data_IF_322973961156
#
_entry.id   IF_322973961156
#
_cell.length_a   1.000
_cell.length_b   1.000
_cell.length_c   1.000
_cell.angle_alpha   90.00
_cell.angle_beta   90.00
_cell.angle_gamma   90.00
#
_symmetry.space_group_name_H-M   'P 1'
#
loop_
_entity.id
_entity.type
_entity.pdbx_description
1 polymer ?
#
# COMPACT_ATOMS: atom_id res chain seq x y z
N UNK A 1 -3.01 -1.81 -36.24
CA UNK A 1 -2.56 -1.23 -35.68
C UNK A 1 -1.82 -1.45 -34.75
N UNK A 2 -1.75 -1.25 -34.34
CA UNK A 2 -1.51 -1.98 -33.67
C UNK A 2 -1.50 -1.71 -32.86
N UNK A 3 -1.40 -1.58 -32.07
CA UNK A 3 -1.25 -1.47 -30.79
C UNK A 3 -0.82 -2.50 -30.01
N UNK A 4 -0.29 -2.31 -30.11
CA UNK A 4 0.23 -3.14 -29.25
C UNK A 4 1.53 -2.41 -28.52
N UNK A 5 1.47 -1.47 -28.81
CA UNK A 5 2.44 -0.77 -27.97
C UNK A 5 2.19 0.29 -26.32
N UNK A 6 0.83 -0.53 -26.33
CA UNK A 6 0.23 0.33 -25.29
C UNK A 6 1.41 -0.33 -23.72
N UNK A 7 1.66 0.66 -23.15
CA UNK A 7 2.11 0.10 -21.48
C UNK A 7 0.89 0.56 -20.63
N UNK A 8 1.00 -0.69 -20.08
CA UNK A 8 -0.03 -0.95 -18.41
C UNK A 8 0.37 0.73 -17.75
N UNK A 9 -0.95 1.42 -17.75
CA UNK A 9 -0.99 2.29 -17.01
C UNK A 9 -1.03 2.29 -15.51
N UNK A 10 -0.36 2.69 -15.03
CA UNK A 10 0.31 2.08 -13.66
C UNK A 10 0.37 3.30 -12.66
N UNK A 11 -0.58 3.71 -11.50
CA UNK A 11 0.18 4.36 -10.38
C UNK A 11 -0.03 3.95 -8.81
N UNK A 12 1.51 4.39 -8.40
CA UNK A 12 1.69 4.10 -6.92
C UNK A 12 1.65 4.98 -6.30
N UNK A 13 0.90 4.94 -5.01
CA UNK A 13 0.72 5.81 -4.29
C UNK A 13 1.47 5.84 -2.94
N UNK A 14 1.77 6.48 -2.12
CA UNK A 14 2.77 6.33 -0.83
C UNK A 14 1.91 7.33 -0.08
N UNK A 15 1.74 6.54 1.10
CA UNK A 15 0.71 7.22 2.43
C UNK A 15 1.09 7.48 3.40
N UNK A 16 1.13 8.80 4.18
CA UNK A 16 1.72 8.75 5.48
C UNK A 16 0.72 9.79 6.28
N UNK A 17 0.91 9.61 7.88
CA UNK A 17 -0.21 10.93 8.74
C UNK A 17 -0.18 11.97 7.85
N UNK A 18 0.74 12.63 7.07
CA UNK A 18 0.77 14.29 6.66
C UNK A 18 0.37 14.36 5.86
N UNK A 19 -0.07 13.73 4.71
CA UNK A 19 -0.05 13.84 3.29
C UNK A 19 0.07 12.28 2.11
N UNK A 20 0.55 12.58 1.06
CA UNK A 20 0.65 11.44 0.14
C UNK A 20 1.68 12.11 -0.98
N UNK A 21 2.15 10.72 -1.59
CA UNK A 21 2.87 11.58 -2.98
C UNK A 21 2.36 10.27 -4.27
N UNK A 22 2.54 10.12 -5.16
CA UNK A 22 2.22 9.69 -6.31
C UNK A 22 3.40 9.53 -7.31
N UNK A 23 3.43 8.47 -8.28
CA UNK A 23 4.06 8.28 -9.48
C UNK A 23 3.17 7.27 -10.51
N UNK A 24 3.27 8.23 -11.61
CA UNK A 24 2.68 7.38 -12.63
C UNK A 24 3.14 6.93 -14.16
N UNK A 25 2.87 5.90 -14.29
CA UNK A 25 3.56 5.72 -15.43
C UNK A 25 2.43 4.78 -16.18
N UNK A 26 2.51 5.95 -18.01
CA UNK A 26 1.60 5.18 -18.65
C UNK A 26 2.58 5.43 -19.97
N UNK A 27 1.67 6.01 -21.54
CA UNK A 27 2.42 5.65 -23.01
C UNK A 27 2.97 6.90 -23.02
N UNK A 28 2.82 7.65 -22.41
CA UNK A 28 2.94 9.33 -22.05
C UNK A 28 4.24 9.62 -21.47
N UNK A 29 4.80 8.28 -20.41
CA UNK A 29 6.27 8.30 -19.97
C UNK A 29 6.01 8.28 -18.35
N UNK A 30 6.53 8.70 -17.54
CA UNK A 30 6.42 8.52 -16.03
C UNK A 30 6.56 10.17 -15.62
N UNK A 31 5.34 10.03 -14.27
CA UNK A 31 5.06 11.28 -14.12
C UNK A 31 5.19 11.25 -12.10
N UNK A 32 5.87 12.24 -12.16
CA UNK A 32 5.48 12.26 -10.43
C UNK A 32 5.32 13.34 -9.57
N UNK A 33 4.71 12.94 -8.15
CA UNK A 33 3.95 14.37 -7.81
C UNK A 33 5.25 14.29 -6.93
N UNK A 34 4.53 16.09 -6.09
CA UNK A 34 5.52 16.36 -4.83
C UNK A 34 4.94 15.58 -3.54
N UNK A 35 5.25 16.09 -2.76
CA UNK A 35 4.46 15.64 -1.28
C UNK A 35 3.21 16.48 -1.29
N UNK A 36 1.92 15.84 -1.02
CA UNK A 36 0.59 16.16 -1.10
C UNK A 36 -0.03 16.80 0.48
N UNK A 37 -0.64 17.77 0.43
CA UNK A 37 -1.36 17.34 1.41
C UNK A 37 -2.69 16.59 1.72
N UNK A 38 -3.35 16.10 3.02
CA UNK A 38 -4.53 15.41 3.28
C UNK A 38 -5.55 15.88 2.35
N UNK A 39 -5.79 17.46 1.89
CA UNK A 39 -6.65 18.39 1.80
C UNK A 39 -7.08 18.10 0.40
N UNK A 40 -6.01 17.84 -0.57
CA UNK A 40 -5.60 17.96 -1.86
C UNK A 40 -6.25 16.60 -2.53
N UNK A 41 -6.50 15.36 -1.90
CA UNK A 41 -7.24 14.28 -2.47
C UNK A 41 -8.29 14.13 -3.20
N UNK A 42 -9.37 14.67 -3.06
CA UNK A 42 -10.81 15.23 -3.98
C UNK A 42 -10.68 16.29 -4.81
N UNK A 43 -9.05 17.22 -5.14
CA UNK A 43 -9.06 17.82 -6.01
C UNK A 43 -7.54 17.32 -7.34
N UNK A 44 -6.99 16.49 -6.93
CA UNK A 44 -5.81 16.12 -7.93
C UNK A 44 -6.49 15.20 -8.93
N UNK A 45 -6.37 15.66 -9.81
CA UNK A 45 -6.98 15.13 -11.04
C UNK A 45 -6.47 13.59 -11.05
N UNK A 46 -5.51 13.52 -11.21
CA UNK A 46 -4.68 12.00 -11.56
C UNK A 46 -5.74 11.16 -10.96
N UNK A 47 -6.15 11.40 -10.27
CA UNK A 47 -7.42 10.22 -8.69
C UNK A 47 -8.62 10.12 -9.37
N UNK A 48 -8.83 11.18 -10.59
CA UNK A 48 -10.37 11.02 -11.13
C UNK A 48 -10.01 9.84 -12.04
N UNK A 49 -8.60 9.57 -12.57
CA UNK A 49 -8.86 8.01 -13.73
C UNK A 49 -8.55 6.82 -13.10
N UNK A 50 -9.23 6.30 -14.22
CA UNK A 50 -8.42 4.59 -14.12
C UNK A 50 -7.43 4.32 -14.35
N UNK A 51 -7.06 2.95 -13.80
CA UNK A 51 -5.27 2.78 -14.25
C UNK A 51 -5.34 1.08 -14.08
N UNK A 52 -4.93 0.77 -14.96
CA UNK A 52 -4.62 -1.05 -15.02
C UNK A 52 -4.15 -1.88 -13.73
N UNK A 53 -3.55 -0.86 -12.95
CA UNK A 53 -2.03 -0.81 -11.78
C UNK A 53 -2.58 -0.06 -10.67
N UNK A 54 -2.58 -0.54 -9.69
CA UNK A 54 -3.04 0.72 -8.40
C UNK A 54 -2.23 0.09 -7.53
N UNK A 55 -1.02 -0.13 -7.01
CA UNK A 55 -0.72 0.46 -5.94
C UNK A 55 -0.64 1.64 -4.84
N UNK A 56 -0.76 0.91 -3.28
CA UNK A 56 -1.37 1.99 -2.27
C UNK A 56 -0.40 1.82 -1.21
N UNK A 57 0.90 2.02 -1.17
CA UNK A 57 1.91 1.98 -0.02
C UNK A 57 2.08 2.30 1.07
N UNK A 58 1.48 2.39 2.31
CA UNK A 58 1.12 3.05 3.66
C UNK A 58 2.76 3.07 4.08
N UNK A 59 3.12 4.28 4.94
CA UNK A 59 4.61 4.32 5.05
C UNK A 59 4.02 4.20 6.67
N UNK A 60 4.69 3.47 7.64
CA UNK A 60 4.25 2.96 9.11
C UNK A 60 5.27 1.91 9.18
N UNK A 61 6.64 2.38 10.16
CA UNK A 61 7.43 2.28 10.25
C UNK A 61 7.09 0.63 11.96
N UNK A 62 5.43 0.69 11.99
CA UNK A 62 5.03 -0.20 13.25
C UNK A 62 5.04 -1.74 12.53
N UNK A 63 5.63 -2.82 12.14
CA UNK A 63 5.18 -3.34 11.44
C UNK A 63 6.18 -4.85 11.83
N UNK A 64 5.62 -6.13 12.10
CA UNK A 64 6.56 -7.05 12.43
C UNK A 64 6.02 -8.54 11.52
N UNK A 65 7.03 -9.24 11.35
CA UNK A 65 7.06 -10.58 10.41
C UNK A 65 6.65 -11.27 11.22
N UNK A 66 5.61 -12.14 11.87
CA UNK A 66 5.32 -13.32 12.20
C UNK A 66 5.34 -14.56 11.79
N UNK A 67 5.98 -15.54 12.12
CA UNK A 67 6.39 -17.15 11.41
C UNK A 67 4.64 -17.29 11.50
N UNK A 68 4.50 -18.04 10.65
CA UNK A 68 2.91 -18.96 10.20
C UNK A 68 2.73 -19.32 11.70
N UNK A 69 3.59 -20.47 11.89
CA UNK A 69 3.49 -21.32 13.22
C UNK A 69 3.54 -20.61 14.91
N UNK A 70 3.70 -19.46 14.90
CA UNK A 70 3.41 -18.61 15.87
C UNK A 70 1.77 -17.52 15.51
N UNK A 71 1.24 -17.61 14.47
CA UNK A 71 0.43 -16.41 14.03
C UNK A 71 -0.89 -16.80 14.66
N UNK A 72 -1.30 -15.94 15.33
CA UNK A 72 -2.92 -15.83 15.59
C UNK A 72 -3.35 -14.73 15.70
N UNK A 73 -4.76 -14.44 14.50
CA UNK A 73 -5.37 -13.63 14.75
C UNK A 73 -6.33 -13.00 15.53
N UNK A 74 -6.34 -13.77 16.54
CA UNK A 74 -6.64 -13.16 17.69
C UNK A 74 -5.76 -12.45 18.39
N UNK A 75 -4.80 -12.28 18.48
CA UNK A 75 -3.96 -11.78 18.97
C UNK A 75 -3.25 -10.22 18.44
N UNK A 76 -3.73 -10.10 17.16
CA UNK A 76 -3.22 -9.24 16.41
C UNK A 76 -2.30 -7.83 17.40
N UNK A 77 -3.07 -7.33 17.70
CA UNK A 77 -2.54 -6.18 18.80
C UNK A 77 -1.53 -6.12 19.87
N UNK A 78 -1.71 -7.89 20.42
CA UNK A 78 -0.69 -7.82 21.57
C UNK A 78 0.83 -8.21 20.33
N UNK A 79 0.67 -9.18 19.45
CA UNK A 79 2.12 -9.59 18.98
C UNK A 79 2.64 -8.23 18.30
N UNK A 80 2.03 -7.14 17.54
CA UNK A 80 2.49 -6.40 17.41
C UNK A 80 3.07 -5.59 18.64
N UNK A 81 1.93 -5.55 19.58
CA UNK A 81 2.79 -4.46 20.65
C UNK A 81 4.18 -4.99 21.38
N UNK A 82 4.21 -6.54 21.45
CA UNK A 82 4.97 -7.33 21.35
C UNK A 82 6.72 -6.53 20.77
N UNK A 83 6.62 -5.77 19.59
CA UNK A 83 8.13 -5.77 19.10
C UNK A 83 8.04 -4.37 19.02
N UNK A 84 6.84 -3.39 18.82
CA UNK A 84 6.32 -1.81 18.71
C UNK A 84 5.50 -1.73 19.80
N UNK A 85 5.86 0.37 19.81
CA UNK A 85 4.83 0.61 20.76
C UNK A 85 3.58 1.20 20.26
N UNK A 86 2.78 0.56 20.68
CA UNK A 86 1.57 1.10 20.14
C UNK A 86 0.69 2.17 20.53
N UNK A 87 -0.31 2.96 20.05
CA UNK A 87 -1.15 4.08 20.86
C UNK A 87 -2.52 3.36 20.73
N UNK A 88 -3.43 4.09 21.52
CA UNK A 88 -5.05 3.69 21.12
C UNK A 88 -5.15 4.24 19.93
N UNK A 89 -5.00 5.10 18.89
CA UNK A 89 -5.09 5.09 17.49
C UNK A 89 -4.59 4.18 16.40
N UNK A 90 -3.71 3.23 16.77
CA UNK A 90 -3.25 2.14 16.06
C UNK A 90 -4.45 0.84 15.99
N UNK A 91 -4.71 1.09 14.46
CA UNK A 91 -5.35 -0.25 13.99
C UNK A 91 -4.37 -1.02 13.46
N UNK A 92 -4.66 -2.61 13.89
CA UNK A 92 -3.53 -3.29 13.88
C UNK A 92 -4.11 -4.52 12.39
N UNK A 93 -3.82 -4.59 11.41
CA UNK A 93 -3.81 -5.29 10.33
C UNK A 93 -2.80 -6.18 10.13
N UNK A 94 -2.90 -7.22 8.76
CA UNK A 94 -1.88 -8.32 8.83
C UNK A 94 -2.39 -8.47 7.33
N UNK A 95 -1.23 -9.21 6.64
CA UNK A 95 -1.02 -9.43 5.18
C UNK A 95 -0.38 -10.84 5.21
N UNK A 96 -1.05 -12.31 4.60
CA UNK A 96 -0.25 -13.08 4.53
C UNK A 96 0.51 -13.24 3.85
N UNK A 97 2.15 -13.69 3.85
CA UNK A 97 2.91 -14.08 2.86
C UNK A 97 3.49 -15.46 2.64
N UNK A 98 2.83 -16.23 1.94
CA UNK A 98 3.15 -17.46 1.98
C UNK A 98 4.68 -17.73 1.85
N UNK A 99 4.58 -16.96 0.81
CA UNK A 99 6.51 -17.67 0.18
C UNK A 99 7.24 -17.36 1.14
N UNK A 100 6.96 -16.81 2.67
CA UNK A 100 7.89 -16.65 3.69
C UNK A 100 7.23 -17.73 4.64
N UNK A 101 5.78 -18.51 4.48
CA UNK A 101 5.68 -19.00 6.05
C UNK A 101 5.43 -17.97 6.68
N UNK A 102 5.22 -16.83 6.52
CA UNK A 102 5.18 -15.76 7.42
C UNK A 102 3.82 -15.00 7.34
N UNK A 103 3.56 -13.80 8.72
CA UNK A 103 1.85 -13.12 8.08
C UNK A 103 2.97 -11.68 8.63
N UNK A 104 2.47 -10.68 8.21
CA UNK A 104 3.12 -9.34 8.35
C UNK A 104 1.95 -8.69 8.98
N UNK A 105 2.29 -8.10 10.29
CA UNK A 105 1.21 -7.68 11.19
C UNK A 105 1.47 -6.42 11.24
N UNK A 106 0.56 -5.12 10.72
CA UNK A 106 1.22 -3.97 10.90
C UNK A 106 0.06 -3.28 11.15
N UNK A 107 0.22 -1.68 11.63
CA UNK A 107 -0.47 -0.73 12.11
C UNK A 107 -0.62 0.35 10.62
N UNK A 108 -2.29 0.77 10.83
CA UNK A 108 -2.64 1.32 9.77
C UNK A 108 -3.14 2.55 10.48
N UNK A 109 -2.18 3.15 11.59
CA UNK A 109 -2.59 4.54 11.90
C UNK A 109 -2.54 6.13 11.20
N UNK A 110 -1.92 5.70 10.08
CA UNK A 110 -1.58 6.83 9.64
C UNK A 110 -2.26 7.00 8.62
N UNK A 111 -3.66 7.59 9.53
CA UNK A 111 -4.24 8.63 8.35
C UNK A 111 -5.47 7.21 8.47
N UNK A 112 -6.09 6.69 8.80
CA UNK A 112 -6.66 5.09 8.22
C UNK A 112 -7.98 6.50 7.37
N UNK A 113 -8.14 7.19 7.86
CA UNK A 113 -9.38 8.39 6.98
C UNK A 113 -8.78 8.68 5.81
N UNK A 114 -7.18 9.06 5.45
CA UNK A 114 -6.58 9.38 4.26
C UNK A 114 -6.55 7.99 3.65
N UNK A 115 -6.11 6.81 4.18
CA UNK A 115 -6.17 5.70 3.68
C UNK A 115 -7.49 5.48 2.82
N UNK A 116 -8.20 5.61 3.19
CA UNK A 116 -9.71 5.19 3.39
C UNK A 116 -10.09 6.02 1.65
N UNK A 117 -9.94 7.31 2.41
CA UNK A 117 -9.88 8.18 0.98
C UNK A 117 -9.38 7.79 -0.26
N UNK A 118 -8.46 7.68 -0.05
CA UNK A 118 -7.39 7.23 -1.75
C UNK A 118 -7.96 6.24 -2.32
N UNK A 119 -8.19 4.77 -1.35
CA UNK A 119 -8.97 3.12 -1.87
C UNK A 119 -10.30 4.18 -2.16
N UNK A 120 -10.94 4.79 -1.84
CA UNK A 120 -12.30 5.53 -2.24
C UNK A 120 -12.41 6.38 -3.46
N UNK A 121 -10.82 6.78 -4.27
CA UNK A 121 -11.03 7.90 -4.96
C UNK A 121 -10.25 7.51 -6.54
N UNK A 122 -9.84 5.97 -6.09
CA UNK A 122 -8.16 6.05 -7.28
C UNK A 122 -8.71 4.12 -6.86
N UNK A 123 -9.26 3.93 -8.51
CA UNK A 123 -9.70 2.76 -8.82
C UNK A 123 -9.10 2.17 -10.04
N UNK A 124 -8.85 0.69 -10.09
CA UNK A 124 -8.15 0.07 -11.38
C UNK A 124 -9.46 0.28 -12.70
N UNK A 125 -9.18 -0.21 -13.76
CA UNK A 125 -9.97 -0.13 -15.11
C UNK A 125 -11.16 -1.34 -14.97
N UNK A 126 -10.55 -2.09 -14.18
CA UNK A 126 -11.78 -2.97 -13.51
C UNK A 126 -12.79 -2.97 -12.54
N UNK A 127 -12.79 -1.48 -12.19
CA UNK A 127 -13.11 -0.83 -11.16
C UNK A 127 -13.22 -1.83 -9.81
N UNK A 128 -11.74 -2.00 -9.51
CA UNK A 128 -11.78 -2.64 -8.25
C UNK A 128 -10.88 -1.56 -7.80
N UNK A 129 -11.05 -2.00 -6.29
CA UNK A 129 -10.37 -0.45 -5.21
C UNK A 129 -9.11 -1.37 -5.02
N UNK A 130 -8.01 -0.41 -4.97
CA UNK A 130 -6.63 -1.06 -4.20
C UNK A 130 -6.51 -1.82 -2.81
N UNK A 131 -6.21 -2.61 -2.14
CA UNK A 131 -5.78 -2.85 -0.64
C UNK A 131 -4.61 -1.85 -0.43
N UNK A 132 -4.81 -1.28 0.72
CA UNK A 132 -3.79 -0.41 1.16
C UNK A 132 -2.34 -1.56 1.79
N UNK A 133 -1.67 -1.50 2.01
CA UNK A 133 -0.47 -2.19 2.36
C UNK A 133 0.89 -1.48 2.98
N UNK A 134 1.64 -2.01 4.14
CA UNK A 134 2.67 -1.01 4.48
C UNK A 134 3.89 -1.25 2.95
N UNK A 135 4.74 -0.54 3.11
CA UNK A 135 5.21 -0.48 2.45
C UNK A 135 6.62 -1.73 2.49
N UNK A 136 6.96 -2.22 3.65
CA UNK A 136 7.57 -3.48 3.98
C UNK A 136 7.04 -4.73 2.94
N UNK A 137 5.59 -4.46 3.15
CA UNK A 137 5.30 -5.78 2.20
C UNK A 137 5.94 -5.94 0.78
N UNK A 138 5.74 -4.85 0.17
CA UNK A 138 6.40 -4.22 -1.13
C UNK A 138 7.75 -5.09 -1.26
N UNK A 139 8.50 -4.51 -0.22
CA UNK A 139 9.70 -4.63 -0.03
C UNK A 139 10.15 -6.05 -0.25
N UNK A 140 9.34 -6.89 1.09
CA UNK A 140 9.69 -8.13 0.71
C UNK A 140 9.28 -8.61 -0.02
N UNK A 141 8.41 -8.62 -0.89
CA UNK A 141 7.82 -9.10 -2.49
C UNK A 141 9.25 -9.02 -3.55
N UNK A 142 9.66 -7.94 -3.65
CA UNK A 142 10.66 -7.44 -3.93
C UNK A 142 12.07 -8.20 -4.21
N UNK A 143 12.06 -8.65 -2.67
CA UNK A 143 13.33 -9.63 -2.14
C UNK A 143 13.05 -10.98 -2.44
N UNK A 144 11.69 -11.35 -2.80
CA UNK A 144 11.17 -13.18 -2.88
C UNK A 144 11.78 -13.25 -3.98
N UNK A 145 11.34 -11.92 -4.91
CA UNK A 145 11.77 -12.09 -6.27
C UNK A 145 13.47 -12.47 -6.75
N UNK A 146 13.69 -11.89 -6.31
CA UNK A 146 15.41 -11.52 -6.59
C UNK A 146 16.19 -12.66 -5.75
N UNK A 147 15.54 -13.30 -4.96
CA UNK A 147 16.19 -14.68 -4.42
C UNK A 147 16.27 -15.77 -5.21
N UNK A 148 15.42 -15.09 -6.35
CA UNK A 148 14.96 -17.09 -7.09
C UNK A 148 16.09 -17.19 -7.81
N UNK A 149 17.28 -17.88 -7.56
CA UNK A 149 18.43 -17.90 -8.60
C UNK A 149 18.44 -19.29 -8.56
#
# INVERSE_FOLDING_TARGET
MSQTNNIESRISIQVALSGYSFKIQDNEGEHSSGWLTPDRIFTTPEFQKRYDAVKISLLTPKVALIPEQFFNPMELRQMLGDVVRLGENDAVEFVRMPERASVLVFSNNVGETLSRMISQTVFTTDGYQARILPEMYYILKALDKCSDY
#
